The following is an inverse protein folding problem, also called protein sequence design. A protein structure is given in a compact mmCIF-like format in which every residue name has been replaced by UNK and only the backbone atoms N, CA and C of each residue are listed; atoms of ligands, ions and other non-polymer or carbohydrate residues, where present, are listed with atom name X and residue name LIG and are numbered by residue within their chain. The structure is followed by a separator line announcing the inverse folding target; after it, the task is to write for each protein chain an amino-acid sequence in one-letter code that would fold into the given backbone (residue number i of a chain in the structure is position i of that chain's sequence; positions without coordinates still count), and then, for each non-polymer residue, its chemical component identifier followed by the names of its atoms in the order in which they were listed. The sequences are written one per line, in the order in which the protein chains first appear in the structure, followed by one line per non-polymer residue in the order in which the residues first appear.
data_IF_131044525240
#
_entry.id   IF_131044525240
#
_cell.length_a   1.000
_cell.length_b   1.000
_cell.length_c   1.000
_cell.angle_alpha   90.00
_cell.angle_beta   90.00
_cell.angle_gamma   90.00
#
_symmetry.space_group_name_H-M   'P 1'
#
loop_
_entity.id
_entity.type
_entity.pdbx_description
1 polymer ?
#
# COMPACT_ATOMS: atom_id res chain seq x y z
N UNK A 1 24.62 24.18 -15.49
CA UNK A 1 23.72 22.82 -15.38
C UNK A 1 22.79 23.01 -16.50
N UNK A 2 22.65 22.25 -17.74
CA UNK A 2 22.18 22.67 -18.86
C UNK A 2 20.81 21.37 -19.05
N UNK A 3 19.91 22.03 -19.45
CA UNK A 3 19.07 21.63 -20.04
C UNK A 3 18.35 20.47 -19.45
N UNK A 4 17.19 21.00 -18.74
CA UNK A 4 16.13 19.94 -18.28
C UNK A 4 15.45 20.09 -19.45
N UNK A 5 15.11 18.86 -20.47
CA UNK A 5 14.65 19.69 -21.68
C UNK A 5 13.28 18.74 -21.12
N UNK A 6 12.50 19.90 -21.88
CA UNK A 6 10.88 20.09 -21.35
C UNK A 6 10.53 19.03 -22.21
N UNK A 7 9.84 17.69 -22.36
CA UNK A 7 8.86 16.66 -22.79
C UNK A 7 7.90 17.68 -23.49
N UNK A 8 8.06 17.57 -24.87
CA UNK A 8 6.77 17.93 -25.69
C UNK A 8 5.51 17.59 -25.95
N UNK A 9 4.95 17.26 -24.74
CA UNK A 9 3.71 16.10 -24.32
C UNK A 9 2.75 17.30 -25.20
N UNK A 10 2.91 18.62 -25.49
CA UNK A 10 1.56 19.42 -26.37
C UNK A 10 1.77 19.02 -27.63
N UNK A 11 2.80 18.80 -28.07
CA UNK A 11 3.47 19.06 -29.23
C UNK A 11 2.92 17.67 -30.28
N UNK A 12 3.12 16.41 -29.61
CA UNK A 12 2.87 14.67 -30.19
C UNK A 12 1.43 15.16 -29.96
N UNK A 13 0.77 15.06 -31.38
CA UNK A 13 -0.60 15.01 -31.14
C UNK A 13 -0.77 13.31 -31.06
N UNK A 14 -0.27 12.80 -31.67
CA UNK A 14 -0.21 11.02 -32.11
C UNK A 14 -0.24 10.21 -30.69
N UNK A 15 -1.22 9.81 -30.35
CA UNK A 15 -1.42 8.85 -29.31
C UNK A 15 0.09 7.76 -29.14
N UNK A 16 0.08 7.26 -30.03
CA UNK A 16 1.32 5.38 -30.43
C UNK A 16 2.18 6.62 -30.30
N UNK A 17 2.68 7.85 -30.93
CA UNK A 17 4.05 8.30 -30.64
C UNK A 17 4.02 8.78 -29.17
N UNK A 18 2.85 9.17 -28.49
CA UNK A 18 3.53 10.01 -27.32
C UNK A 18 3.42 8.58 -26.37
N UNK A 19 2.70 7.50 -26.68
CA UNK A 19 2.89 6.47 -25.12
C UNK A 19 4.38 5.76 -25.77
N UNK A 20 4.54 5.76 -26.88
CA UNK A 20 5.99 5.26 -27.21
C UNK A 20 7.07 5.74 -26.50
N UNK A 21 7.09 7.21 -26.36
CA UNK A 21 8.06 8.22 -25.63
C UNK A 21 7.89 7.88 -24.37
N UNK A 22 6.84 7.87 -23.88
CA UNK A 22 6.41 7.39 -22.28
C UNK A 22 6.80 5.94 -21.75
N UNK A 23 6.50 5.08 -22.72
CA UNK A 23 7.27 4.13 -21.97
C UNK A 23 8.96 3.65 -22.69
N UNK A 24 9.29 4.82 -23.39
CA UNK A 24 10.88 5.06 -23.79
C UNK A 24 11.66 5.20 -21.94
N UNK A 25 10.71 6.04 -21.87
CA UNK A 25 11.23 7.07 -20.17
C UNK A 25 10.60 6.18 -19.35
N UNK A 26 10.16 4.85 -19.16
CA UNK A 26 9.90 3.82 -18.20
C UNK A 26 8.55 5.23 -17.62
N UNK A 27 7.52 5.66 -17.98
CA UNK A 27 6.80 6.47 -17.44
C UNK A 27 5.23 5.42 -18.08
N UNK A 28 4.28 5.23 -16.47
CA UNK A 28 3.53 4.20 -16.83
C UNK A 28 1.86 4.99 -17.24
N UNK A 29 1.91 6.76 -17.31
CA UNK A 29 0.73 7.38 -18.18
C UNK A 29 0.26 7.47 -18.84
N UNK A 30 -0.93 7.30 -19.41
CA UNK A 30 -1.69 7.46 -20.44
C UNK A 30 -1.47 8.66 -21.15
N UNK A 31 -1.11 8.99 -22.50
CA UNK A 31 -1.21 10.25 -23.39
C UNK A 31 -2.00 11.13 -22.67
N UNK A 32 -3.23 10.78 -22.56
CA UNK A 32 -4.28 11.42 -21.45
C UNK A 32 -3.83 12.44 -20.40
N UNK A 33 -3.66 11.78 -19.45
CA UNK A 33 -3.04 11.87 -18.49
C UNK A 33 -1.91 12.50 -18.55
N UNK A 34 -0.99 12.71 -19.36
CA UNK A 34 0.48 12.71 -19.75
C UNK A 34 0.39 14.76 -20.06
N UNK A 35 -1.11 14.78 -20.88
CA UNK A 35 -1.40 16.02 -21.68
C UNK A 35 -2.48 16.80 -20.50
N UNK A 36 -2.81 15.74 -19.62
CA UNK A 36 -3.65 16.58 -18.48
C UNK A 36 -2.52 17.34 -17.09
N UNK A 37 -0.94 16.77 -17.11
CA UNK A 37 0.09 16.97 -16.26
C UNK A 37 0.11 18.26 -16.95
N UNK A 38 0.15 18.84 -18.36
CA UNK A 38 0.56 19.78 -19.50
C UNK A 38 -0.39 20.92 -19.44
N UNK A 39 -1.09 20.48 -19.47
CA UNK A 39 -2.43 21.23 -18.90
C UNK A 39 -2.75 22.24 -17.52
N UNK A 40 -2.35 21.19 -16.62
CA UNK A 40 -1.83 22.20 -14.82
C UNK A 40 -1.37 22.47 -14.77
N UNK A 41 0.10 22.39 -15.39
CA UNK A 41 1.52 23.09 -15.34
C UNK A 41 1.19 24.47 -16.38
N UNK A 42 0.68 24.35 -17.74
CA UNK A 42 0.99 25.61 -18.23
C UNK A 42 1.47 25.66 -19.20
N UNK A 43 2.41 24.56 -18.92
CA UNK A 43 3.60 24.05 -20.33
C UNK A 43 3.63 22.72 -20.18
N UNK A 44 4.87 22.40 -21.19
CA UNK A 44 4.91 21.12 -21.39
C UNK A 44 5.99 20.73 -19.73
N UNK A 45 6.00 19.62 -19.46
CA UNK A 45 6.26 18.83 -18.25
C UNK A 45 8.12 19.24 -18.29
N UNK A 46 9.04 19.11 -17.37
CA UNK A 46 9.74 18.02 -17.12
C UNK A 46 10.06 17.01 -17.15
N UNK A 47 10.97 16.24 -17.57
CA UNK A 47 11.05 14.56 -17.22
C UNK A 47 10.91 14.53 -15.76
N UNK A 48 11.48 15.08 -14.38
CA UNK A 48 11.19 14.73 -13.03
C UNK A 48 9.15 14.81 -13.10
N UNK A 49 8.82 16.35 -13.25
CA UNK A 49 7.59 16.21 -13.15
C UNK A 49 6.68 15.42 -13.75
N UNK A 50 6.90 14.75 -14.77
CA UNK A 50 6.49 12.89 -15.15
C UNK A 50 6.59 12.28 -14.21
N UNK A 51 7.69 11.52 -13.98
CA UNK A 51 8.01 11.04 -12.92
C UNK A 51 7.25 10.89 -11.63
N UNK A 52 6.80 12.06 -11.29
CA UNK A 52 6.24 13.02 -9.61
C UNK A 52 4.81 12.75 -9.88
N UNK A 53 3.93 12.68 -10.82
CA UNK A 53 2.97 12.57 -11.27
C UNK A 53 2.49 11.24 -11.82
N UNK A 54 3.44 10.54 -12.13
CA UNK A 54 2.85 8.84 -12.88
C UNK A 54 3.15 8.21 -11.31
N UNK A 55 3.75 8.35 -10.65
CA UNK A 55 3.93 7.63 -8.86
C UNK A 55 2.18 8.26 -7.98
N UNK A 56 2.25 9.64 -7.89
CA UNK A 56 1.37 9.71 -7.19
C UNK A 56 0.10 9.48 -8.11
N UNK A 57 -0.26 9.51 -9.33
CA UNK A 57 -1.51 9.09 -9.75
C UNK A 57 -1.51 7.50 -10.06
N UNK A 58 -0.57 6.79 -9.91
CA UNK A 58 -0.64 5.55 -10.15
C UNK A 58 -1.55 4.64 -9.32
N UNK A 59 -2.10 3.21 -9.81
CA UNK A 59 -3.10 3.16 -8.95
C UNK A 59 -2.91 2.66 -7.55
N UNK A 60 -1.11 2.46 -7.25
CA UNK A 60 -0.93 2.39 -5.84
C UNK A 60 -1.37 3.38 -4.96
N UNK A 61 -1.00 4.70 -5.18
CA UNK A 61 -1.05 6.00 -4.90
C UNK A 61 -2.70 6.79 -4.55
N UNK A 62 -3.10 6.40 -6.02
CA UNK A 62 -4.15 7.32 -6.07
C UNK A 62 -5.94 6.53 -6.16
N UNK A 63 -5.18 5.02 -6.11
CA UNK A 63 -6.89 4.08 -6.40
C UNK A 63 -7.50 4.73 -8.04
N UNK A 64 -6.47 5.29 -8.86
CA UNK A 64 -7.62 5.34 -9.85
C UNK A 64 -8.34 4.83 -10.78
N UNK A 65 -8.18 3.49 -10.62
CA UNK A 65 -8.96 2.57 -11.54
C UNK A 65 -9.68 1.72 -10.33
N UNK A 66 -9.76 1.31 -9.61
CA UNK A 66 -10.40 0.84 -8.34
C UNK A 66 -11.10 1.53 -7.85
N UNK A 67 -10.79 2.61 -7.70
CA UNK A 67 -11.59 3.74 -6.35
C UNK A 67 -13.22 3.76 -6.86
N UNK A 68 -13.62 3.42 -8.12
CA UNK A 68 -15.20 3.60 -8.44
C UNK A 68 -15.65 2.31 -8.35
N UNK A 69 -15.51 1.07 -8.32
CA UNK A 69 -15.52 -0.24 -7.81
C UNK A 69 -15.58 -0.70 -6.75
N UNK A 70 -14.44 0.24 -5.64
CA UNK A 70 -14.74 -0.04 -4.27
C UNK A 70 -15.93 0.89 -3.90
N UNK A 71 -16.17 1.69 -4.26
CA UNK A 71 -17.56 2.77 -3.83
C UNK A 71 -18.36 1.90 -4.40
N UNK A 72 -18.70 1.28 -5.34
CA UNK A 72 -20.07 0.59 -5.97
C UNK A 72 -20.04 -0.41 -4.63
N UNK A 73 -19.16 -1.79 -4.42
CA UNK A 73 -19.42 -2.40 -3.71
C UNK A 73 -19.11 -2.94 -2.33
N UNK A 74 -18.08 -1.87 -1.51
CA UNK A 74 -17.90 -1.66 -0.42
C UNK A 74 -19.41 -1.01 0.58
N UNK A 75 -19.40 -1.93 1.33
CA UNK A 75 -21.02 -1.08 2.09
C UNK A 75 -20.37 -0.36 3.48
N UNK A 76 -19.92 0.89 3.24
CA UNK A 76 -19.66 2.21 4.30
C UNK A 76 -20.38 3.12 5.01
N UNK A 77 -21.69 2.19 4.88
CA UNK A 77 -22.77 3.32 5.01
C UNK A 77 -23.85 2.26 6.29
N UNK A 78 -23.42 1.14 6.84
CA UNK A 78 -23.24 0.11 7.80
C UNK A 78 -23.67 0.68 8.90
N UNK A 79 -24.95 0.69 9.62
CA UNK A 79 -25.01 1.30 10.95
C UNK A 79 -23.64 1.54 11.92
N UNK A 80 -22.93 0.55 11.82
CA UNK A 80 -21.66 0.16 12.82
C UNK A 80 -20.16 0.84 12.10
N UNK A 81 -20.52 1.29 11.26
CA UNK A 81 -18.74 1.77 10.53
C UNK A 81 -19.18 3.42 11.12
N UNK A 82 -18.33 4.12 11.57
CA UNK A 82 -17.74 5.36 12.00
C UNK A 82 -17.29 6.04 10.70
N UNK A 83 -15.96 5.23 10.39
CA UNK A 83 -15.08 5.64 8.72
C UNK A 83 -15.21 5.04 7.95
N UNK A 84 -15.27 4.43 6.99
CA UNK A 84 -14.79 4.32 6.14
C UNK A 84 -13.63 4.06 5.46
N UNK A 85 -13.16 3.66 4.24
CA UNK A 85 -11.86 3.83 3.98
C UNK A 85 -11.47 5.54 3.10
N UNK A 86 -11.45 6.38 3.97
CA UNK A 86 -11.11 7.41 3.65
C UNK A 86 -10.13 8.16 4.15
N UNK A 87 -9.79 7.93 5.26
CA UNK A 87 -8.39 7.86 6.11
C UNK A 87 -7.48 6.75 6.36
N UNK A 88 -6.61 6.59 6.82
CA UNK A 88 -5.57 6.01 7.15
C UNK A 88 -6.19 4.59 7.56
N UNK A 89 -7.06 4.86 8.23
CA UNK A 89 -7.72 2.99 8.53
C UNK A 89 -9.35 3.41 8.68
N UNK A 90 -9.74 2.20 8.60
CA UNK A 90 -11.69 1.55 8.74
C UNK A 90 -11.56 1.57 10.53
N UNK A 91 -13.15 2.52 10.99
CA UNK A 91 -13.20 2.39 12.07
C UNK A 91 -14.72 2.19 12.05
N UNK A 92 -14.99 1.07 12.93
CA UNK A 92 -16.00 0.71 13.38
C UNK A 92 -16.86 1.06 14.91
N UNK A 93 -17.71 0.63 15.14
CA UNK A 93 -18.67 0.93 16.91
C UNK A 93 -18.19 -0.71 16.96
N UNK A 94 -17.46 -0.87 18.16
CA UNK A 94 -17.90 -1.87 19.07
C UNK A 94 -18.28 -2.67 20.10
N UNK A 95 -18.21 -1.60 21.49
CA UNK A 95 -18.77 -1.82 22.83
C UNK A 95 -18.93 -0.66 23.29
N UNK A 96 -19.78 -1.00 24.57
CA UNK A 96 -20.02 0.21 25.46
C UNK A 96 -19.55 -0.51 26.65
N UNK A 97 -18.17 -0.03 27.55
CA UNK A 97 -17.98 -0.53 28.66
C UNK A 97 -17.60 1.37 30.02
N UNK A 98 -17.74 0.64 30.61
CA UNK A 98 -17.64 1.99 32.10
C UNK A 98 -18.46 3.29 31.61
N UNK A 99 -19.95 3.05 30.89
CA UNK A 99 -20.45 4.76 30.61
C UNK A 99 -19.82 5.20 29.11
N UNK A 100 -19.13 4.36 28.23
CA UNK A 100 -17.74 4.92 27.41
C UNK A 100 -18.18 3.97 26.12
N UNK A 101 -18.29 4.71 24.75
CA UNK A 101 -18.55 3.97 23.74
C UNK A 101 -16.85 3.28 22.91
N UNK A 102 -16.83 2.61 22.90
CA UNK A 102 -15.33 2.08 22.13
C UNK A 102 -15.41 1.98 20.74
N UNK A 103 -14.59 2.21 19.98
CA UNK A 103 -14.63 1.71 18.65
C UNK A 103 -13.14 0.49 18.38
N UNK A 104 -13.49 -0.09 17.73
CA UNK A 104 -11.85 -0.55 16.81
C UNK A 104 -11.40 0.14 15.43
N UNK A 105 -10.48 0.05 15.51
CA UNK A 105 -9.27 0.83 14.47
C UNK A 105 -9.12 -0.55 13.88
N UNK A 106 -9.02 -0.74 12.25
CA UNK A 106 -8.22 -1.87 11.65
C UNK A 106 -7.89 -0.65 10.22
N UNK A 107 -6.85 -1.75 10.05
CA UNK A 107 -6.49 -1.26 8.75
C UNK A 107 -5.35 -2.76 8.78
N UNK A 108 -5.13 -2.72 7.03
CA UNK A 108 -4.41 -4.01 6.17
C UNK A 108 -3.59 -3.21 5.30
N UNK A 109 -2.09 -3.68 5.05
CA UNK A 109 -1.47 -3.64 4.07
C UNK A 109 -0.49 -4.32 3.41
N UNK A 110 -0.73 -4.15 2.45
CA UNK A 110 0.74 -5.62 1.67
C UNK A 110 1.69 -4.61 1.49
N UNK A 111 3.33 -5.67 2.04
CA UNK A 111 4.20 -4.83 1.58
C UNK A 111 5.38 -5.47 0.75
N UNK A 112 4.90 -6.20 -0.47
CA UNK A 112 4.96 -7.23 -1.06
C UNK A 112 6.49 -7.30 -2.02
N UNK A 113 6.44 -6.45 -2.62
CA UNK A 113 7.39 -5.90 -4.07
C UNK A 113 9.22 -5.61 -2.86
N UNK A 114 8.88 -4.56 -1.78
CA UNK A 114 9.92 -4.29 -0.86
C UNK A 114 10.42 -5.68 -0.49
N UNK A 115 9.65 -6.93 0.32
CA UNK A 115 9.82 -7.74 0.78
C UNK A 115 10.53 -8.77 -0.06
N UNK A 116 10.10 -8.80 -1.37
CA UNK A 116 11.00 -9.72 -2.72
C UNK A 116 12.63 -9.26 -2.58
N UNK A 117 12.48 -7.81 -2.25
CA UNK A 117 13.97 -7.69 -2.62
C UNK A 117 15.10 -7.60 -1.30
N UNK A 118 14.23 -7.28 -0.37
CA UNK A 118 15.13 -6.80 1.26
C UNK A 118 14.16 -7.37 1.93
N UNK A 119 13.96 -8.66 2.39
CA UNK A 119 13.19 -9.06 3.24
C UNK A 119 12.86 -8.95 4.25
N UNK A 120 14.25 -8.58 5.04
CA UNK A 120 13.55 -8.20 6.53
C UNK A 120 13.55 -7.13 6.67
N UNK A 121 13.98 -5.55 6.27
CA UNK A 121 13.83 -4.49 6.29
C UNK A 121 11.90 -4.20 4.99
N UNK A 122 12.03 -4.69 4.11
CA UNK A 122 10.90 -5.02 3.48
C UNK A 122 9.23 -5.48 4.61
N UNK A 123 9.52 -6.55 5.33
CA UNK A 123 8.35 -6.81 6.21
C UNK A 123 8.39 -6.26 7.19
N UNK A 124 9.58 -5.51 7.79
CA UNK A 124 9.71 -4.79 9.34
C UNK A 124 9.07 -3.34 8.96
N UNK A 125 9.03 -2.56 7.65
CA UNK A 125 8.21 -1.62 7.02
C UNK A 125 7.16 -1.84 7.30
N UNK A 126 6.47 -2.67 6.62
CA UNK A 126 4.88 -3.35 6.41
C UNK A 126 4.47 -3.41 7.81
N UNK A 127 5.08 -3.99 8.86
CA UNK A 127 4.37 -3.68 10.21
C UNK A 127 4.64 -2.42 10.74
N UNK A 128 5.70 -1.81 10.67
CA UNK A 128 5.95 0.23 11.31
C UNK A 128 4.71 0.69 10.36
N UNK A 129 4.32 0.03 9.22
CA UNK A 129 3.26 1.10 8.28
C UNK A 129 2.35 0.91 8.88
N UNK A 130 1.30 -0.10 9.20
CA UNK A 130 0.09 -0.28 9.66
C UNK A 130 -0.04 -0.26 11.00
N UNK A 131 1.16 -0.34 11.69
CA UNK A 131 0.90 0.12 13.23
C UNK A 131 0.55 1.16 13.31
N UNK A 132 0.87 2.07 12.63
CA UNK A 132 0.98 4.06 12.51
C UNK A 132 0.22 4.30 11.84
N UNK A 133 -0.88 3.94 10.95
CA UNK A 133 -2.10 3.98 9.90
C UNK A 133 -3.09 3.76 11.41
N UNK A 134 -3.26 3.32 11.69
CA UNK A 134 -3.90 2.59 13.43
C UNK A 134 -3.58 3.42 14.47
N UNK A 135 -2.65 4.15 14.83
CA UNK A 135 -2.08 5.02 15.99
C UNK A 135 -2.17 6.39 15.80
N UNK A 136 -2.34 6.98 14.27
CA UNK A 136 -2.67 7.85 13.59
C UNK A 136 -4.21 8.14 14.02
N UNK A 137 -4.91 7.50 13.95
CA UNK A 137 -6.29 7.63 14.34
C UNK A 137 -6.50 7.61 15.74
N UNK A 138 -5.81 7.81 16.32
CA UNK A 138 -5.71 7.87 17.89
C UNK A 138 -5.76 6.69 18.87
N UNK A 139 -6.03 5.47 17.82
CA UNK A 139 -6.36 4.46 19.00
C UNK A 139 -4.93 3.63 19.39
N UNK A 140 -5.17 2.59 20.73
CA UNK A 140 -3.80 1.88 20.99
C UNK A 140 -4.21 0.65 20.43
N UNK A 141 -2.74 0.01 19.27
CA UNK A 141 -3.09 -0.97 18.50
C UNK A 141 -2.80 -2.15 20.08
N UNK A 142 -3.25 -3.06 19.56
CA UNK A 142 -3.94 -4.58 20.68
C UNK A 142 -2.57 -5.95 20.04
N UNK A 143 -3.11 -5.56 18.10
CA UNK A 143 -2.71 -6.88 18.03
C UNK A 143 -2.09 -6.48 16.20
N UNK A 144 -1.48 -7.39 16.13
CA UNK A 144 -1.51 -7.49 14.28
C UNK A 144 -1.24 -8.75 14.05
N UNK A 145 -1.78 -9.10 12.84
CA UNK A 145 -1.91 -10.17 12.27
C UNK A 145 -0.95 -10.28 10.66
N UNK A 146 -0.54 -11.61 9.85
CA UNK A 146 0.00 -11.64 8.85
C UNK A 146 -0.53 -12.79 8.02
N UNK A 147 -0.74 -12.66 6.78
CA UNK A 147 -1.06 -13.53 5.57
C UNK A 147 0.29 -13.38 4.78
N UNK A 148 0.98 -14.43 4.65
CA UNK A 148 1.94 -14.93 3.90
C UNK A 148 1.85 -16.01 3.03
N UNK A 149 2.69 -14.88 1.84
CA UNK A 149 2.87 -15.94 0.27
C UNK A 149 4.18 -16.02 0.17
N UNK A 150 4.95 -17.22 -0.35
CA UNK A 150 6.00 -17.28 -0.79
C UNK A 150 5.78 -18.48 -2.01
N UNK A 151 6.98 -18.45 -2.91
CA UNK A 151 7.48 -19.10 -3.65
C UNK A 151 7.79 -20.62 -3.10
N UNK A 152 7.87 -21.50 -4.27
CA UNK A 152 7.52 -23.14 -3.80
C UNK A 152 8.84 -23.48 -3.18
N UNK A 153 9.05 -23.70 -1.61
CA UNK A 153 10.61 -24.04 -1.19
C UNK A 153 10.78 -25.50 -1.61
N UNK A 154 10.55 -26.49 -2.43
CA UNK A 154 10.80 -27.68 -3.02
C UNK A 154 11.04 -27.39 -4.68
N UNK A 155 10.46 -26.27 -5.30
CA UNK A 155 11.31 -25.81 -6.41
C UNK A 155 11.87 -25.25 -7.54
N UNK A 156 12.24 -24.58 -8.57
CA UNK A 156 13.28 -24.00 -9.32
C UNK A 156 14.29 -22.92 -8.18
N UNK A 157 13.55 -22.30 -7.45
CA UNK A 157 13.84 -20.74 -7.08
C UNK A 157 13.81 -21.41 -5.51
N UNK A 158 14.20 -22.45 -4.65
CA UNK A 158 13.62 -22.54 -3.38
C UNK A 158 14.91 -22.15 -2.34
N UNK A 159 16.06 -22.12 -2.80
CA UNK A 159 16.86 -21.30 -1.91
C UNK A 159 16.64 -19.64 -1.72
N UNK A 160 16.12 -19.29 -3.30
CA UNK A 160 15.59 -17.93 -3.02
C UNK A 160 14.14 -17.85 -2.12
N UNK A 161 13.29 -18.73 -2.25
CA UNK A 161 11.81 -18.27 -1.52
C UNK A 161 12.30 -18.76 0.15
N UNK A 162 13.48 -20.08 0.48
CA UNK A 162 14.17 -19.95 1.48
C UNK A 162 14.15 -18.36 2.46
N UNK A 163 15.34 -17.87 1.58
CA UNK A 163 15.76 -17.06 1.91
C UNK A 163 14.51 -15.54 1.85
N UNK A 164 13.93 -15.22 0.94
CA UNK A 164 13.02 -14.37 1.16
C UNK A 164 11.67 -14.61 2.63
N UNK A 165 11.59 -15.81 2.61
CA UNK A 165 10.58 -16.24 3.75
C UNK A 165 11.06 -16.37 5.23
N UNK A 166 12.20 -16.22 5.71
CA UNK A 166 13.46 -16.21 6.89
C UNK A 166 13.52 -14.99 6.73
N UNK A 167 13.68 -14.32 6.20
CA UNK A 167 14.04 -12.49 6.12
C UNK A 167 12.80 -11.85 6.44
N UNK A 168 12.02 -12.02 5.85
CA UNK A 168 10.40 -12.05 6.30
C UNK A 168 10.14 -12.49 7.83
N UNK A 169 9.72 -13.36 8.00
CA UNK A 169 9.90 -13.88 9.73
C UNK A 169 10.48 -13.15 10.50
N UNK A 170 11.80 -12.90 10.27
CA UNK A 170 12.83 -12.05 10.99
C UNK A 170 12.81 -10.37 10.91
N UNK A 171 12.53 -9.85 10.14
CA UNK A 171 11.30 -8.21 9.83
C UNK A 171 10.58 -8.37 10.51
N UNK A 172 9.45 -9.18 10.56
CA UNK A 172 8.12 -9.10 11.54
C UNK A 172 8.56 -9.33 12.67
N UNK A 173 9.28 -10.13 13.31
CA UNK A 173 9.83 -10.47 14.67
C UNK A 173 10.43 -9.27 15.19
N UNK A 174 11.80 -8.82 14.40
CA UNK A 174 12.18 -7.52 15.05
C UNK A 174 11.48 -6.23 15.25
N UNK A 175 10.59 -5.85 14.14
CA UNK A 175 9.52 -5.20 14.36
C UNK A 175 8.70 -4.94 15.38
N UNK A 176 8.11 -5.91 15.35
CA UNK A 176 6.43 -6.60 16.31
C UNK A 176 7.20 -6.76 17.76
N UNK A 177 8.12 -7.05 17.74
CA UNK A 177 8.78 -7.13 19.69
C UNK A 177 9.23 -6.36 19.79
N UNK A 178 9.94 -4.97 19.12
CA UNK A 178 10.77 -3.86 19.77
C UNK A 178 9.05 -2.74 19.89
N UNK A 179 7.95 -2.96 19.08
CA UNK A 179 6.60 -2.16 19.31
C UNK A 179 5.68 -3.00 20.89
N UNK A 180 6.75 -4.13 20.94
CA UNK A 180 5.73 -5.17 22.03
C UNK A 180 4.02 -5.46 21.86
N UNK A 181 3.88 -5.33 20.17
CA UNK A 181 2.65 -5.84 19.51
C UNK A 181 2.36 -7.41 19.23
N UNK A 182 1.87 -7.91 20.16
CA UNK A 182 1.32 -8.88 20.10
C UNK A 182 1.10 -9.73 18.19
N UNK A 183 1.77 -10.55 17.75
CA UNK A 183 1.07 -11.21 16.28
C UNK A 183 0.28 -12.54 16.81
N UNK A 184 -0.92 -12.19 16.52
CA UNK A 184 -2.28 -13.36 17.35
C UNK A 184 -2.56 -14.63 16.35
N UNK A 185 -2.84 -13.89 15.09
CA UNK A 185 -3.47 -15.10 13.58
C UNK A 185 -2.26 -14.42 12.81
N UNK A 186 -2.97 -15.71 11.71
CA UNK A 186 -2.24 -15.55 10.41
C UNK A 186 -2.48 -16.88 9.30
N UNK A 187 -1.72 -16.69 8.47
CA UNK A 187 -1.14 -17.98 7.81
C UNK A 187 -0.13 -17.95 6.90
N UNK A 188 0.46 -19.08 6.45
CA UNK A 188 1.63 -19.29 5.55
C UNK A 188 1.08 -20.26 4.05
N UNK A 189 1.78 -19.64 3.28
CA UNK A 189 1.27 -20.58 1.52
C UNK A 189 2.88 -20.67 0.87
N UNK A 190 2.32 -21.74 -0.18
CA UNK A 190 3.74 -21.89 -0.91
C UNK A 190 2.94 -22.16 -2.33
N UNK A 191 2.99 -21.28 -3.11
CA UNK A 191 3.11 -21.57 -4.45
C UNK A 191 4.03 -21.48 -5.35
N UNK A 192 4.12 -21.69 -6.86
CA UNK A 192 5.26 -21.53 -7.52
C UNK A 192 4.53 -19.91 -8.38
N UNK A 193 3.23 -19.89 -7.97
CA UNK A 193 3.03 -18.33 -8.68
C UNK A 193 3.37 -17.14 -7.82
N UNK A 194 4.04 -17.22 -6.61
CA UNK A 194 4.88 -16.67 -5.69
C UNK A 194 6.36 -16.07 -5.50
N UNK A 195 6.86 -16.95 -6.51
CA UNK A 195 8.37 -16.92 -6.76
C UNK A 195 8.99 -15.85 -6.86
N UNK A 196 8.58 -15.29 -8.16
CA UNK A 196 9.01 -13.57 -8.59
C UNK A 196 8.39 -12.62 -8.08
N UNK A 197 7.56 -13.07 -6.94
CA UNK A 197 6.53 -11.95 -6.05
C UNK A 197 5.81 -12.71 -5.01
N UNK A 198 6.95 -12.77 -3.76
CA UNK A 198 5.90 -12.89 -2.40
C UNK A 198 5.08 -12.04 -2.20
N UNK A 199 3.61 -12.58 -1.41
CA UNK A 199 3.12 -11.52 -0.43
C UNK A 199 3.30 -11.92 0.58
N UNK A 200 3.66 -10.58 1.32
CA UNK A 200 3.78 -9.63 2.95
C UNK A 200 2.53 -9.03 3.63
N UNK A 201 1.90 -9.49 3.75
CA UNK A 201 0.21 -8.54 4.20
C UNK A 201 -0.12 -8.63 5.54
N UNK A 202 -0.05 -7.64 6.47
CA UNK A 202 -0.42 -7.30 7.43
C UNK A 202 -1.54 -6.39 7.63
N UNK A 203 -2.07 -7.09 9.13
CA UNK A 203 -3.21 -6.62 9.43
C UNK A 203 -3.03 -5.72 11.06
N UNK A 204 -3.32 -5.39 11.07
CA UNK A 204 -3.16 -4.26 12.09
C UNK A 204 -4.89 -3.75 12.90
N UNK A 205 -4.69 -3.99 14.18
CA UNK A 205 -6.14 -3.66 15.22
C UNK A 205 -5.88 -2.68 16.35
N UNK A 206 -6.38 -1.83 16.46
CA UNK A 206 -6.73 -0.79 17.67
C UNK A 206 -7.82 -0.78 18.21
N UNK A 207 -7.84 -0.53 19.62
CA UNK A 207 -8.82 0.35 20.02
C UNK A 207 -9.06 1.66 20.13
N UNK A 208 -9.80 2.10 20.40
CA UNK A 208 -9.81 3.63 20.42
C UNK A 208 -11.43 4.24 21.30
N UNK A 209 -11.74 4.96 22.38
CA UNK A 209 -12.85 5.45 22.41
C UNK A 209 -13.37 6.71 21.77
N UNK A 210 -14.66 6.37 21.27
CA UNK A 210 -15.15 6.95 20.35
C UNK A 210 -15.54 8.34 20.32
N UNK A 211 -14.94 9.28 21.46
CA UNK A 211 -14.76 10.81 21.92
C UNK A 211 -13.33 10.65 21.39
N UNK A 212 -12.53 10.09 21.13
CA UNK A 212 -10.93 10.68 20.92
C UNK A 212 -10.55 9.76 19.55
N UNK A 213 -11.55 9.71 18.56
CA UNK A 213 -11.42 9.23 16.89
C UNK A 213 -10.56 10.50 16.78
N UNK A 214 -9.22 10.94 16.39
CA UNK A 214 -8.42 11.86 15.01
C UNK A 214 -8.82 12.01 13.86
#
# INVERSE_FOLDING_TARGET
MKNTHMIPVTRITNDDELKKLLKEMNVGMTPDEARKVASILGRDPHRVELFIFDIEWSEHCSYKSSRPTLKKYLPTDASNVILGPSEDAGIIRFTHANGREYAIVFAHESHNHPSQVLPVEGAATGIGGIVRDVDCMGAHVVAVADALRFGNPGGKHAARTQWIANGVIDGIWQYGNALGVPNLAGDVYFDDSFDDNCLVNVVCVGVVPADRII
#
